data_IF_660049305635
#
_entry.id   IF_660049305635
#
_cell.length_a   1.000
_cell.length_b   1.000
_cell.length_c   1.000
_cell.angle_alpha   90.00
_cell.angle_beta   90.00
_cell.angle_gamma   90.00
#
_symmetry.space_group_name_H-M   'P 1'
#
loop_
_entity.id
_entity.type
_entity.pdbx_description
1 polymer ?
#
# COMPACT_ATOMS: atom_id res chain seq x y z
N UNK A 1 -71.96 37.80 -20.52
CA UNK A 1 -71.99 36.89 -21.73
C UNK A 1 -70.54 37.55 -22.15
N UNK A 2 -69.19 37.58 -21.74
CA UNK A 2 -67.71 38.01 -22.58
C UNK A 2 -66.68 37.09 -22.20
N UNK A 3 -67.00 36.26 -23.23
CA UNK A 3 -66.02 34.85 -23.73
C UNK A 3 -65.06 35.82 -25.07
N UNK A 4 -65.44 36.65 -25.56
CA UNK A 4 -64.43 36.86 -26.68
C UNK A 4 -63.50 37.83 -27.01
N UNK A 5 -62.72 37.94 -25.87
CA UNK A 5 -61.60 38.79 -25.57
C UNK A 5 -60.50 38.09 -25.13
N UNK A 6 -60.28 36.92 -24.72
CA UNK A 6 -59.08 36.10 -24.41
C UNK A 6 -58.52 35.37 -25.14
N UNK A 7 -59.18 35.40 -26.77
CA UNK A 7 -58.85 34.20 -27.84
C UNK A 7 -57.88 35.65 -28.67
N UNK A 8 -58.50 36.78 -29.27
CA UNK A 8 -57.19 37.65 -29.54
C UNK A 8 -55.77 37.97 -29.46
N UNK A 9 -55.86 37.76 -27.91
CA UNK A 9 -54.18 38.50 -27.24
C UNK A 9 -53.97 36.81 -27.34
N UNK A 10 -53.78 36.04 -27.75
CA UNK A 10 -53.62 34.48 -27.81
C UNK A 10 -52.70 34.52 -28.76
N UNK A 11 -52.99 34.46 -30.05
CA UNK A 11 -53.02 34.62 -31.58
C UNK A 11 -51.44 35.59 -31.68
N UNK A 12 -52.12 36.41 -31.35
CA UNK A 12 -50.67 37.75 -31.45
C UNK A 12 -49.49 37.50 -30.90
N UNK A 13 -49.61 37.02 -29.53
CA UNK A 13 -48.53 36.06 -28.78
C UNK A 13 -48.07 35.03 -29.64
N UNK A 14 -48.91 34.13 -30.10
CA UNK A 14 -48.14 32.95 -30.72
C UNK A 14 -47.42 33.13 -32.28
N UNK A 15 -48.36 34.59 -33.09
CA UNK A 15 -47.52 34.99 -34.05
C UNK A 15 -46.12 35.31 -33.32
N UNK A 16 -46.14 36.26 -32.54
CA UNK A 16 -45.15 37.13 -32.11
C UNK A 16 -44.04 35.67 -31.64
N UNK A 17 -44.10 34.99 -31.07
CA UNK A 17 -43.11 33.91 -30.67
C UNK A 17 -43.01 33.30 -31.72
N UNK A 18 -43.65 33.13 -32.91
CA UNK A 18 -43.16 31.94 -34.13
C UNK A 18 -42.62 32.79 -34.86
N UNK A 19 -42.56 33.90 -34.86
CA UNK A 19 -41.44 34.84 -35.44
C UNK A 19 -40.34 35.17 -34.95
N UNK A 20 -39.90 35.72 -33.17
CA UNK A 20 -39.02 35.45 -32.64
C UNK A 20 -38.39 34.22 -32.41
N UNK A 21 -38.94 33.05 -32.18
CA UNK A 21 -38.13 31.72 -32.57
C UNK A 21 -37.62 31.12 -34.16
N UNK A 22 -38.58 31.84 -35.14
CA UNK A 22 -37.85 31.60 -36.12
C UNK A 22 -36.70 32.28 -36.75
N UNK A 23 -36.29 33.29 -36.18
CA UNK A 23 -35.78 34.56 -36.09
C UNK A 23 -33.98 34.04 -35.68
N UNK A 24 -34.57 33.72 -34.31
CA UNK A 24 -33.16 32.54 -33.36
C UNK A 24 -32.76 31.58 -34.35
N UNK A 25 -33.89 30.86 -34.72
CA UNK A 25 -33.28 29.45 -35.40
C UNK A 25 -32.32 29.87 -36.62
N UNK A 26 -32.80 30.70 -37.06
CA UNK A 26 -32.17 31.26 -38.47
C UNK A 26 -30.65 31.24 -38.69
N UNK A 27 -30.47 32.00 -37.27
CA UNK A 27 -29.25 32.81 -37.22
C UNK A 27 -28.44 31.91 -36.14
N UNK A 28 -28.93 30.94 -35.41
CA UNK A 28 -28.37 29.62 -35.01
C UNK A 28 -27.15 29.15 -35.75
N UNK A 29 -26.05 28.80 -35.45
CA UNK A 29 -24.72 28.59 -36.07
C UNK A 29 -24.94 26.86 -36.41
N UNK A 30 -26.03 26.26 -36.00
CA UNK A 30 -26.47 24.75 -36.58
C UNK A 30 -27.09 25.50 -37.63
N UNK A 31 -26.12 24.36 -38.63
CA UNK A 31 -26.96 24.43 -39.93
C UNK A 31 -28.06 23.52 -40.28
N UNK A 32 -28.33 22.68 -39.09
CA UNK A 32 -29.53 21.89 -39.32
C UNK A 32 -31.10 22.81 -39.37
N UNK A 33 -30.82 23.54 -38.49
CA UNK A 33 -32.23 24.49 -37.66
C UNK A 33 -32.26 25.64 -38.93
N UNK A 34 -31.56 26.12 -39.71
CA UNK A 34 -31.84 27.15 -40.81
C UNK A 34 -32.37 26.61 -41.71
N UNK A 35 -31.77 25.35 -41.77
CA UNK A 35 -32.33 24.50 -43.18
C UNK A 35 -33.68 24.12 -42.84
N UNK A 36 -33.92 23.56 -41.61
CA UNK A 36 -35.53 23.10 -40.97
C UNK A 36 -36.75 24.21 -41.23
N UNK A 37 -36.37 25.67 -40.88
CA UNK A 37 -37.02 26.76 -41.14
C UNK A 37 -37.41 27.58 -42.59
N UNK A 38 -36.50 26.90 -43.53
CA UNK A 38 -35.93 27.80 -45.21
C UNK A 38 -37.09 26.08 -45.84
N UNK A 39 -37.17 25.54 -45.09
CA UNK A 39 -38.33 24.09 -45.91
C UNK A 39 -39.84 23.70 -45.70
N UNK A 40 -40.36 24.38 -46.93
CA UNK A 40 -41.75 24.73 -47.44
C UNK A 40 -42.73 22.83 -46.98
N UNK A 41 -42.02 22.46 -47.39
CA UNK A 41 -42.45 20.33 -47.64
C UNK A 41 -42.48 20.00 -46.00
N UNK A 42 -43.50 19.88 -45.67
CA UNK A 42 -43.90 19.01 -44.51
C UNK A 42 -43.20 17.74 -44.19
N UNK A 43 -43.52 16.77 -45.44
CA UNK A 43 -42.90 15.48 -45.14
C UNK A 43 -41.05 15.71 -44.89
N UNK A 44 -40.52 16.47 -45.64
CA UNK A 44 -38.94 16.70 -46.02
C UNK A 44 -38.02 17.55 -44.62
N UNK A 45 -39.45 18.44 -43.64
CA UNK A 45 -39.41 19.03 -42.71
C UNK A 45 -39.07 17.75 -41.56
N UNK A 46 -40.28 16.73 -41.36
CA UNK A 46 -40.68 16.14 -40.33
C UNK A 46 -39.23 15.21 -40.22
N UNK A 47 -39.00 14.82 -41.77
CA UNK A 47 -37.66 14.11 -41.78
C UNK A 47 -35.98 14.69 -41.43
N UNK A 48 -35.87 15.92 -41.56
CA UNK A 48 -34.86 16.59 -41.12
C UNK A 48 -34.87 16.55 -39.30
N UNK A 49 -36.21 17.11 -39.21
CA UNK A 49 -36.43 17.05 -37.42
C UNK A 49 -36.16 15.63 -36.69
N UNK A 50 -36.31 14.49 -37.44
CA UNK A 50 -36.50 13.66 -37.17
C UNK A 50 -34.93 12.80 -36.85
N UNK A 51 -34.03 13.55 -38.04
CA UNK A 51 -32.52 13.23 -38.17
C UNK A 51 -32.19 13.46 -37.20
N UNK A 52 -32.34 15.17 -37.07
CA UNK A 52 -32.06 15.89 -35.97
C UNK A 52 -31.97 15.40 -34.26
N UNK A 53 -33.00 15.08 -34.15
CA UNK A 53 -33.48 14.43 -32.77
C UNK A 53 -32.46 12.86 -32.38
N UNK A 54 -32.94 12.16 -33.72
CA UNK A 54 -31.85 10.82 -33.51
C UNK A 54 -30.02 11.46 -33.03
N UNK A 55 -29.66 12.16 -33.87
CA UNK A 55 -28.40 12.80 -33.97
C UNK A 55 -28.17 13.49 -32.36
N UNK A 56 -29.32 14.20 -31.94
CA UNK A 56 -29.29 14.86 -30.48
C UNK A 56 -29.05 13.42 -29.34
N UNK A 57 -30.34 12.84 -29.44
CA UNK A 57 -30.10 11.07 -28.31
C UNK A 57 -28.66 10.80 -28.69
N UNK A 58 -28.42 10.43 -29.56
CA UNK A 58 -26.68 9.66 -29.85
C UNK A 58 -25.66 10.77 -29.30
N UNK A 59 -25.74 12.09 -29.53
CA UNK A 59 -25.07 12.74 -28.73
C UNK A 59 -25.39 13.09 -27.01
N UNK A 60 -26.12 12.99 -26.46
CA UNK A 60 -26.71 13.32 -24.96
C UNK A 60 -25.63 11.40 -24.52
N UNK A 61 -26.66 10.44 -25.58
CA UNK A 61 -25.63 9.04 -24.48
C UNK A 61 -24.56 9.05 -25.02
N UNK A 62 -23.82 9.66 -25.72
CA UNK A 62 -22.31 9.62 -25.67
C UNK A 62 -21.96 10.39 -24.44
N UNK A 63 -22.26 11.41 -24.00
CA UNK A 63 -21.77 12.32 -23.20
C UNK A 63 -22.11 11.50 -21.67
N UNK A 64 -23.52 11.39 -21.64
CA UNK A 64 -23.85 10.73 -20.51
C UNK A 64 -23.05 9.52 -20.12
N UNK A 65 -22.53 8.77 -21.10
CA UNK A 65 -21.70 8.02 -20.97
C UNK A 65 -20.40 7.86 -20.00
N UNK A 66 -19.89 8.88 -21.29
CA UNK A 66 -18.54 9.52 -20.55
C UNK A 66 -18.45 10.33 -19.68
N UNK A 67 -19.45 11.17 -19.15
CA UNK A 67 -19.73 11.50 -17.97
C UNK A 67 -19.40 10.81 -16.72
N UNK A 68 -20.47 9.73 -16.46
CA UNK A 68 -20.25 8.08 -15.99
C UNK A 68 -19.00 8.12 -15.85
N UNK A 69 -18.34 7.56 -16.56
CA UNK A 69 -16.75 7.12 -16.56
C UNK A 69 -16.01 8.14 -15.98
N UNK A 70 -16.41 9.25 -15.91
CA UNK A 70 -15.38 10.39 -15.84
C UNK A 70 -15.98 10.37 -13.79
N UNK A 71 -17.26 9.98 -13.27
CA UNK A 71 -17.49 10.56 -12.29
C UNK A 71 -17.20 8.80 -11.42
N UNK A 72 -16.67 7.80 -12.08
CA UNK A 72 -16.07 6.78 -11.79
C UNK A 72 -14.91 6.87 -11.21
N UNK A 73 -14.26 7.83 -11.46
CA UNK A 73 -12.63 8.18 -11.02
C UNK A 73 -11.88 6.92 -11.52
N UNK A 74 -11.64 6.54 -12.54
CA UNK A 74 -10.96 5.28 -12.69
C UNK A 74 -9.66 5.47 -12.67
N UNK A 75 -8.94 4.97 -12.04
CA UNK A 75 -7.69 5.13 -11.42
C UNK A 75 -6.66 4.09 -12.73
N UNK A 76 -5.74 4.82 -13.76
CA UNK A 76 -5.25 4.04 -14.32
C UNK A 76 -3.53 4.15 -13.53
N UNK A 77 -3.12 2.94 -13.46
CA UNK A 77 -1.89 2.76 -12.35
C UNK A 77 -0.82 2.16 -14.04
N UNK A 78 -0.06 3.50 -14.12
CA UNK A 78 1.03 3.09 -14.72
C UNK A 78 2.14 2.83 -14.19
N UNK A 79 2.54 0.84 -14.04
CA UNK A 79 4.24 0.54 -13.65
C UNK A 79 4.87 0.46 -14.33
N UNK A 80 5.75 2.06 -14.03
CA UNK A 80 6.96 1.98 -15.09
C UNK A 80 8.10 0.95 -13.85
N UNK A 81 8.94 0.21 -14.61
CA UNK A 81 10.15 -0.50 -13.71
C UNK A 81 11.49 0.71 -14.02
N UNK A 82 11.68 1.08 -13.26
CA UNK A 82 13.50 1.86 -13.69
C UNK A 82 14.25 1.27 -12.76
N UNK A 83 15.42 1.14 -13.29
CA UNK A 83 16.23 0.07 -13.10
C UNK A 83 18.08 1.41 -13.20
N UNK A 84 17.59 2.14 -11.80
CA UNK A 84 18.75 2.72 -11.35
C UNK A 84 20.08 2.47 -11.11
N UNK A 85 20.70 3.34 -11.50
CA UNK A 85 22.52 2.26 -10.92
C UNK A 85 22.54 2.81 -9.54
N UNK A 86 21.70 3.72 -8.50
CA UNK A 86 22.24 3.91 -6.93
C UNK A 86 20.57 3.82 -6.63
N UNK A 87 20.31 3.03 -6.06
CA UNK A 87 19.11 3.18 -4.65
C UNK A 87 19.47 3.22 -3.56
N UNK A 88 18.46 3.76 -2.77
CA UNK A 88 18.96 3.99 -1.38
C UNK A 88 18.34 2.63 -0.50
N UNK A 89 19.39 2.63 0.34
CA UNK A 89 19.15 1.18 1.30
C UNK A 89 17.62 0.95 1.79
N UNK A 90 17.11 -0.09 1.84
CA UNK A 90 15.61 0.06 3.15
C UNK A 90 16.72 -0.13 4.52
N UNK A 91 16.18 0.29 5.39
CA UNK A 91 16.04 -0.15 6.81
C UNK A 91 15.77 -1.58 6.48
N UNK A 92 17.06 -2.12 7.25
CA UNK A 92 16.75 -3.59 7.06
C UNK A 92 16.88 -4.28 9.10
N UNK A 93 15.54 -4.59 9.18
CA UNK A 93 15.35 -5.35 10.64
C UNK A 93 15.35 -7.01 10.21
N UNK A 94 15.92 -7.14 11.75
CA UNK A 94 16.56 -8.51 11.57
C UNK A 94 15.77 -8.88 13.24
N UNK A 95 15.52 -10.36 13.24
CA UNK A 95 15.17 -10.57 15.06
C UNK A 95 15.38 -11.95 15.37
N UNK A 96 16.06 -12.07 16.16
CA UNK A 96 16.26 -13.51 16.75
C UNK A 96 14.68 -13.73 17.16
N UNK A 97 14.15 -15.18 16.67
CA UNK A 97 13.00 -15.72 16.96
C UNK A 97 13.59 -16.86 17.99
N UNK A 98 14.21 -16.77 18.62
CA UNK A 98 14.60 -17.30 20.10
C UNK A 98 14.91 -15.84 20.94
N UNK A 99 13.74 -15.95 21.57
CA UNK A 99 13.76 -14.24 22.25
C UNK A 99 14.73 -14.34 23.68
N UNK A 100 15.44 -16.04 23.81
CA UNK A 100 15.87 -16.22 24.72
C UNK A 100 17.67 -17.27 24.73
N UNK A 101 18.66 -16.53 25.26
CA UNK A 101 19.51 -17.43 25.53
C UNK A 101 19.66 -18.33 26.49
N UNK A 102 19.44 -19.63 26.16
CA UNK A 102 19.46 -20.42 27.31
C UNK A 102 20.65 -20.22 28.19
N UNK A 103 21.86 -19.64 28.07
CA UNK A 103 23.20 -20.09 28.99
C UNK A 103 22.40 -19.06 30.28
N UNK A 104 22.18 -17.38 29.12
CA UNK A 104 22.22 -16.09 30.19
C UNK A 104 20.47 -16.58 31.30
N UNK A 105 19.80 -17.02 30.49
CA UNK A 105 18.39 -17.23 31.27
C UNK A 105 18.58 -17.79 32.32
N UNK A 106 19.11 -19.06 32.25
CA UNK A 106 19.31 -20.06 33.26
C UNK A 106 20.47 -19.45 34.55
N UNK A 107 21.42 -18.73 33.76
CA UNK A 107 22.97 -17.80 35.07
C UNK A 107 21.72 -17.23 35.73
N UNK A 108 21.19 -16.39 34.99
CA UNK A 108 19.95 -15.26 36.06
C UNK A 108 18.57 -15.74 36.59
N UNK A 109 17.98 -16.76 36.63
CA UNK A 109 17.22 -17.14 36.84
C UNK A 109 17.11 -18.83 37.06
N UNK A 110 17.90 -19.02 37.85
CA UNK A 110 18.79 -20.56 38.08
C UNK A 110 17.46 -21.45 38.53
N UNK A 111 16.18 -21.20 39.09
CA UNK A 111 14.95 -21.45 39.83
C UNK A 111 14.05 -21.93 38.64
N UNK A 112 13.85 -21.34 37.17
CA UNK A 112 13.10 -21.48 36.25
C UNK A 112 13.85 -22.22 35.19
N UNK A 113 14.83 -23.10 35.51
CA UNK A 113 15.47 -23.85 34.66
C UNK A 113 15.56 -25.41 35.25
N UNK A 114 15.63 -26.65 34.88
CA UNK A 114 15.74 -27.98 35.13
C UNK A 114 16.85 -28.35 33.97
N UNK A 115 17.55 -29.26 35.02
CA UNK A 115 18.39 -30.05 33.63
C UNK A 115 17.59 -31.06 32.09
N UNK A 116 18.40 -30.97 31.32
CA UNK A 116 17.92 -31.78 30.18
C UNK A 116 17.64 -33.33 30.38
N UNK A 117 16.53 -33.28 29.91
CA UNK A 117 16.15 -34.93 30.15
C UNK A 117 16.80 -35.62 28.87
N UNK A 118 16.83 -37.02 29.05
CA UNK A 118 17.72 -37.79 27.93
C UNK A 118 16.81 -37.87 26.67
N UNK A 119 14.99 -37.43 27.33
CA UNK A 119 13.94 -37.35 25.88
C UNK A 119 14.46 -36.10 24.70
N UNK A 120 14.63 -34.87 25.97
CA UNK A 120 15.01 -33.97 24.95
C UNK A 120 16.06 -33.79 24.27
N UNK A 121 17.00 -34.67 24.89
CA UNK A 121 18.45 -34.81 24.38
C UNK A 121 18.52 -35.49 22.37
N UNK A 122 17.90 -36.25 22.85
CA UNK A 122 17.42 -37.31 21.63
C UNK A 122 16.67 -36.29 20.78
N UNK A 123 15.81 -35.38 21.00
CA UNK A 123 14.76 -35.25 20.17
C UNK A 123 16.04 -33.79 19.52
N UNK A 124 16.41 -33.57 20.93
CA UNK A 124 17.54 -31.92 20.34
C UNK A 124 18.72 -31.80 20.84
N UNK A 125 19.51 -33.08 19.74
CA UNK A 125 21.11 -33.16 20.25
C UNK A 125 22.08 -31.83 20.74
N UNK A 126 21.52 -31.12 19.47
CA UNK A 126 22.41 -29.72 19.58
C UNK A 126 22.36 -28.62 21.45
N UNK A 127 21.50 -29.64 21.81
CA UNK A 127 21.01 -29.19 23.13
C UNK A 127 22.01 -29.68 24.52
N UNK A 128 22.24 -30.67 24.48
CA UNK A 128 23.23 -31.73 24.96
C UNK A 128 24.74 -31.73 24.18
N UNK A 129 25.10 -30.72 23.54
CA UNK A 129 26.36 -30.96 23.51
C UNK A 129 27.25 -30.51 24.55
N UNK A 130 28.14 -31.52 24.67
CA UNK A 130 29.45 -31.14 25.95
C UNK A 130 30.47 -29.93 26.59
N UNK A 131 29.90 -29.18 25.13
CA UNK A 131 30.15 -27.65 25.24
C UNK A 131 29.15 -26.36 25.70
N UNK A 132 28.12 -26.72 26.27
CA UNK A 132 26.94 -26.18 26.57
C UNK A 132 26.06 -26.31 27.79
N UNK A 133 25.59 -25.57 27.93
CA UNK A 133 24.76 -25.80 29.38
C UNK A 133 23.75 -26.51 28.97
N UNK A 134 23.86 -27.50 29.66
CA UNK A 134 22.47 -28.73 29.93
C UNK A 134 21.39 -28.22 30.51
N UNK A 135 21.58 -27.33 31.67
CA UNK A 135 20.14 -26.53 31.91
C UNK A 135 19.20 -25.82 30.41
N UNK A 136 17.33 -26.40 30.69
CA UNK A 136 17.35 -25.64 30.04
C UNK A 136 15.71 -25.11 30.41
N UNK A 137 15.14 -24.00 30.41
CA UNK A 137 14.06 -23.34 30.89
C UNK A 137 13.01 -24.07 30.68
N UNK A 138 12.54 -24.29 31.99
CA UNK A 138 10.88 -25.47 32.24
C UNK A 138 9.83 -24.23 31.37
N UNK A 139 9.25 -25.38 31.11
CA UNK A 139 8.14 -24.71 29.62
C UNK A 139 6.77 -23.52 30.84
N UNK A 140 6.74 -24.13 31.92
CA UNK A 140 5.75 -23.11 32.73
C UNK A 140 6.57 -21.82 33.20
N UNK A 141 7.46 -21.62 32.93
CA UNK A 141 8.05 -20.22 33.00
C UNK A 141 8.23 -19.75 31.90
N UNK A 142 8.03 -19.84 30.69
CA UNK A 142 7.86 -19.48 29.44
C UNK A 142 7.18 -17.91 28.93
N UNK A 143 6.09 -18.17 29.91
CA UNK A 143 5.09 -16.67 29.91
C UNK A 143 5.84 -15.35 30.54
N UNK A 144 6.74 -15.89 31.31
CA UNK A 144 7.71 -14.80 31.86
C UNK A 144 8.28 -13.92 30.91
N UNK A 145 8.78 -14.24 29.91
CA UNK A 145 8.97 -14.15 28.11
C UNK A 145 8.21 -12.45 27.79
N UNK A 146 7.08 -13.19 27.85
CA UNK A 146 6.11 -12.01 27.86
C UNK A 146 5.74 -10.90 28.30
N UNK A 147 6.86 -10.36 29.59
CA UNK A 147 6.68 -9.72 30.97
C UNK A 147 7.60 -8.82 30.39
N UNK A 148 8.68 -9.32 29.96
CA UNK A 148 10.15 -8.82 29.71
C UNK A 148 9.58 -7.22 29.24
N UNK A 149 10.17 -6.40 29.78
CA UNK A 149 10.63 -4.90 29.07
C UNK A 149 12.16 -4.87 28.41
N UNK A 150 11.89 -3.52 27.67
CA UNK A 150 13.50 -3.35 26.40
C UNK A 150 14.24 -3.79 26.84
N UNK A 151 15.01 -3.59 28.21
CA UNK A 151 15.72 -2.69 29.08
C UNK A 151 16.53 -4.17 29.61
N UNK A 152 15.41 -4.91 29.67
CA UNK A 152 16.21 -6.42 30.37
C UNK A 152 16.18 -7.79 29.27
N UNK A 153 16.12 -7.38 28.46
CA UNK A 153 15.63 -8.28 26.91
C UNK A 153 17.02 -8.26 26.72
N UNK A 154 18.31 -7.74 26.74
CA UNK A 154 19.56 -8.13 26.50
C UNK A 154 20.28 -8.75 27.59
N UNK A 155 19.91 -9.22 28.49
CA UNK A 155 20.41 -9.69 29.60
C UNK A 155 20.20 -11.37 29.74
N UNK A 156 18.84 -11.50 28.88
CA UNK A 156 18.53 -12.97 28.63
C UNK A 156 18.32 -13.33 27.66
N UNK A 157 18.37 -12.67 26.63
CA UNK A 157 18.44 -12.96 24.88
C UNK A 157 19.95 -12.98 24.63
N UNK A 158 19.79 -12.88 23.42
CA UNK A 158 21.09 -13.40 22.78
C UNK A 158 21.64 -12.11 22.27
N UNK A 159 23.51 -11.67 22.28
CA UNK A 159 23.96 -10.95 21.68
C UNK A 159 23.95 -10.64 20.63
N UNK A 160 24.39 -9.11 20.25
CA UNK A 160 23.83 -8.38 18.91
C UNK A 160 25.23 -9.28 17.99
N UNK A 161 26.54 -9.11 18.89
CA UNK A 161 27.57 -9.78 18.79
C UNK A 161 27.73 -11.27 18.40
N UNK A 162 27.12 -12.30 19.01
CA UNK A 162 26.78 -13.35 18.63
C UNK A 162 25.37 -13.54 17.56
N UNK A 163 24.71 -13.11 17.31
CA UNK A 163 24.37 -12.55 15.89
C UNK A 163 24.86 -12.34 14.19
N UNK A 164 25.92 -11.73 14.84
CA UNK A 164 26.64 -10.86 13.78
C UNK A 164 28.08 -11.67 13.81
N UNK A 165 27.90 -13.45 13.44
CA UNK A 165 28.96 -14.16 13.14
C UNK A 165 29.57 -13.91 11.88
N UNK A 166 29.35 -13.36 10.52
CA UNK A 166 29.78 -12.76 9.22
C UNK A 166 30.84 -11.85 9.14
N UNK A 167 32.09 -12.23 9.15
CA UNK A 167 33.09 -11.16 9.34
C UNK A 167 32.62 -10.56 7.92
N UNK A 168 32.18 -10.68 6.61
CA UNK A 168 32.11 -10.12 5.47
C UNK A 168 30.92 -9.01 5.79
N UNK A 169 30.24 -9.04 6.90
CA UNK A 169 29.38 -7.80 7.19
C UNK A 169 30.19 -6.62 8.01
N UNK A 170 31.09 -7.60 8.99
CA UNK A 170 32.16 -6.15 9.70
C UNK A 170 32.72 -5.53 9.16
N UNK A 171 33.34 -5.80 7.47
CA UNK A 171 33.90 -5.12 6.98
C UNK A 171 33.03 -3.57 6.13
N UNK A 172 31.92 -3.46 6.08
CA UNK A 172 31.11 -2.73 5.42
C UNK A 172 30.36 -1.89 6.12
N UNK A 173 30.32 -2.75 7.94
CA UNK A 173 29.08 -2.08 8.53
C UNK A 173 29.83 -1.23 10.10
N UNK A 174 31.11 -0.92 9.56
CA UNK A 174 32.03 -0.63 11.12
C UNK A 174 31.83 0.37 11.10
N UNK A 175 30.69 1.63 11.04
CA UNK A 175 30.66 2.67 10.89
C UNK A 175 28.62 2.79 11.03
N UNK A 176 28.26 1.50 10.83
CA UNK A 176 26.51 1.38 11.00
C UNK A 176 26.04 1.62 12.03
N UNK A 177 25.47 2.81 12.83
CA UNK A 177 24.80 2.74 13.91
C UNK A 177 23.62 1.71 14.23
N UNK A 178 23.66 0.59 15.22
CA UNK A 178 22.41 -0.20 15.06
C UNK A 178 21.53 0.12 15.81
N UNK A 179 20.12 0.25 15.58
CA UNK A 179 19.15 0.77 16.46
C UNK A 179 18.35 -0.71 17.01
N UNK A 180 18.05 -0.27 18.26
CA UNK A 180 17.58 -1.53 19.31
C UNK A 180 18.66 -1.89 20.66
N UNK A 181 17.82 -2.52 21.49
CA UNK A 181 16.78 -3.66 20.97
C UNK A 181 15.14 -2.80 21.26
N UNK A 182 14.36 -3.59 19.67
CA UNK A 182 12.90 -3.67 19.82
C UNK A 182 12.31 -4.47 20.32
N UNK A 183 11.79 -4.40 21.25
CA UNK A 183 10.40 -5.94 21.11
C UNK A 183 9.12 -5.59 19.94
N UNK A 184 9.51 -6.99 19.32
CA UNK A 184 8.33 -7.50 18.39
C UNK A 184 7.58 -9.23 18.96
N UNK A 185 5.91 -8.48 18.68
CA UNK A 185 5.78 -9.78 19.04
C UNK A 185 6.07 -10.65 18.15
N UNK A 186 6.25 -12.11 18.42
CA UNK A 186 5.93 -13.42 17.41
C UNK A 186 4.21 -12.81 16.41
N UNK A 187 4.82 -13.26 15.05
CA UNK A 187 3.32 -12.83 14.10
C UNK A 187 2.63 -14.03 14.45
N UNK A 188 1.33 -13.80 14.01
CA UNK A 188 -0.07 -14.06 13.95
C UNK A 188 -0.15 -15.43 15.20
N UNK A 189 0.21 -16.23 15.32
CA UNK A 189 -0.01 -17.41 16.02
C UNK A 189 1.10 -17.55 17.60
N UNK A 190 2.13 -17.04 17.34
CA UNK A 190 3.19 -17.03 18.83
C UNK A 190 3.17 -16.12 20.16
N UNK A 191 3.02 -17.24 21.14
CA UNK A 191 3.12 -16.86 22.27
C UNK A 191 4.33 -16.07 22.49
N UNK A 192 5.27 -15.51 22.61
CA UNK A 192 6.07 -14.32 22.91
C UNK A 192 7.02 -13.28 22.42
N UNK A 193 7.73 -12.82 23.05
CA UNK A 193 8.44 -11.48 22.48
C UNK A 193 9.80 -11.68 21.66
N UNK A 194 10.01 -11.09 21.26
CA UNK A 194 11.82 -11.50 20.22
C UNK A 194 12.33 -9.84 20.25
N UNK A 195 13.80 -9.91 20.71
CA UNK A 195 14.23 -9.06 20.28
C UNK A 195 14.83 -8.64 18.78
N UNK A 196 14.62 -7.32 18.37
CA UNK A 196 14.62 -6.92 17.26
C UNK A 196 15.79 -5.96 17.16
N UNK A 197 16.61 -5.49 15.69
CA UNK A 197 17.42 -5.08 15.58
C UNK A 197 17.41 -4.81 14.03
N UNK A 198 17.42 -3.08 13.93
CA UNK A 198 17.47 -2.38 12.81
C UNK A 198 18.93 -1.52 12.41
N UNK A 199 19.14 -2.04 10.88
CA UNK A 199 20.23 -1.12 10.51
C UNK A 199 19.82 -0.36 9.38
N UNK A 200 20.72 0.73 9.39
CA UNK A 200 20.00 2.27 8.19
C UNK A 200 18.87 2.48 8.20
N UNK A 201 18.50 2.43 9.63
CA UNK A 201 17.08 3.30 9.99
C UNK A 201 17.51 4.73 10.17
N UNK A 202 16.44 5.99 9.94
CA UNK A 202 16.72 6.87 9.65
C UNK A 202 16.18 7.65 11.09
N UNK A 203 15.93 7.01 12.18
CA UNK A 203 14.89 7.60 13.10
C UNK A 203 15.99 8.25 13.94
N UNK A 204 16.60 9.33 14.01
CA UNK A 204 17.58 10.23 14.91
C UNK A 204 18.21 10.18 14.44
N UNK A 205 18.91 10.03 12.46
CA UNK A 205 20.03 10.35 12.28
C UNK A 205 20.07 11.64 11.09
N UNK A 206 21.33 12.36 11.34
CA UNK A 206 20.91 13.99 10.14
C UNK A 206 21.14 13.24 9.04
N UNK A 207 20.50 13.15 8.19
CA UNK A 207 19.95 13.24 6.78
C UNK A 207 21.57 12.74 5.79
N UNK A 208 21.62 11.33 5.57
CA UNK A 208 21.77 11.08 3.96
C UNK A 208 21.39 9.68 3.87
N UNK A 209 20.52 8.86 3.29
CA UNK A 209 20.33 7.89 3.11
C UNK A 209 21.04 7.12 2.17
N UNK A 210 22.03 6.12 2.70
CA UNK A 210 23.07 5.15 2.05
C UNK A 210 22.66 4.46 0.90
N UNK A 211 23.12 5.89 -0.62
CA UNK A 211 22.90 5.13 -2.05
C UNK A 211 24.10 3.66 -1.65
N UNK A 212 23.27 3.06 -2.18
CA UNK A 212 23.74 1.55 -2.84
C UNK A 212 23.80 1.29 -3.91
N UNK A 213 24.97 0.95 -5.24
CA UNK A 213 25.00 0.27 -6.54
C UNK A 213 24.03 -0.94 -6.23
N UNK A 214 23.43 -1.19 -7.71
CA UNK A 214 22.56 -2.15 -7.89
C UNK A 214 23.20 -3.24 -7.32
N UNK A 215 24.73 -3.51 -8.16
CA UNK A 215 25.27 -4.28 -8.16
C UNK A 215 25.79 -5.51 -7.08
N UNK A 216 25.79 -4.59 -5.98
CA UNK A 216 25.93 -4.96 -4.72
C UNK A 216 24.92 -5.41 -3.76
N UNK A 217 23.60 -4.81 -4.30
CA UNK A 217 22.18 -6.10 -3.21
C UNK A 217 22.56 -7.11 -3.58
N UNK A 218 22.48 -7.51 -5.08
CA UNK A 218 22.41 -8.28 -5.58
C UNK A 218 23.28 -10.00 -4.88
N UNK A 219 24.54 -9.27 -4.25
CA UNK A 219 25.87 -10.31 -4.21
C UNK A 219 25.57 -10.28 -2.24
N UNK A 220 24.58 -9.71 -1.95
CA UNK A 220 24.44 -9.76 -0.39
C UNK A 220 23.18 -10.61 -0.33
N UNK A 221 22.17 -10.79 -0.98
CA UNK A 221 20.71 -11.59 -0.96
C UNK A 221 21.63 -13.00 -1.58
N UNK A 222 22.69 -13.27 -2.46
CA UNK A 222 22.97 -14.64 -3.06
C UNK A 222 23.35 -15.60 -2.07
N UNK A 223 24.49 -14.78 -1.40
CA UNK A 223 25.11 -15.46 -0.70
C UNK A 223 24.67 -16.44 0.77
N UNK A 224 23.27 -16.65 0.61
CA UNK A 224 23.13 -17.62 1.69
C UNK A 224 21.77 -19.15 0.56
N UNK A 225 22.00 -19.09 -0.80
CA UNK A 225 21.55 -19.92 -1.89
C UNK A 225 22.11 -21.15 -1.43
N UNK A 226 23.42 -21.34 -1.63
CA UNK A 226 24.33 -22.39 -1.49
C UNK A 226 25.07 -22.75 -0.11
#
# INVERSE_FOLDING_TARGET
MDLNNTENGSEERKKSLKNYTSKVLRESSLSALSNIVSTKNLYRKAYQILVLVLCFTGFFYQCFTLLSHIFRYPTIVDVRIENPDRVEMPALTFCDNNGISRKKFCSKLPHCCMEADDALCLKHPSYCNANETMMVPRPEYYSIINQLTVDQLPDIGRSIEELLIDKQFEGKMKNTKLEGPFIRAKSVFGFGRMACYSLFSIIDSPKTSSMISVGSIVGMYIGRLY
#
